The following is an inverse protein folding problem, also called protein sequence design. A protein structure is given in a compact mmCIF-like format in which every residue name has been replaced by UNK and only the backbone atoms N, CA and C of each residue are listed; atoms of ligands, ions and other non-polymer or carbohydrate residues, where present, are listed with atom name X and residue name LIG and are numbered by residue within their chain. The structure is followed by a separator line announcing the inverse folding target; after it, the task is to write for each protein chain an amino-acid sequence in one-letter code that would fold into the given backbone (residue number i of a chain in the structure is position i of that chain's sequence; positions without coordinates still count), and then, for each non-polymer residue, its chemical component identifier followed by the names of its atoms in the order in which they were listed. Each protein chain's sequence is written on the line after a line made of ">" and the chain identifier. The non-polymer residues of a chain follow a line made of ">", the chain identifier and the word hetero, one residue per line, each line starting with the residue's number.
data_IF_299604258473
#
_entry.id   IF_299604258473
#
_cell.length_a   1.000
_cell.length_b   1.000
_cell.length_c   1.000
_cell.angle_alpha   90.00
_cell.angle_beta   90.00
_cell.angle_gamma   90.00
#
_symmetry.space_group_name_H-M   'P 1'
#
loop_
_entity.id
_entity.type
_entity.pdbx_description
1 polymer ?
#
# COMPACT_ATOMS: atom_id res chain seq x y z
N UNK A 1 25.15 24.83 -43.69
CA UNK A 1 24.31 24.93 -44.82
C UNK A 1 22.91 25.24 -44.08
N UNK A 2 22.31 25.92 -43.42
CA UNK A 2 20.92 26.43 -43.14
C UNK A 2 20.56 26.51 -44.29
N UNK A 3 19.00 26.05 -44.18
CA UNK A 3 17.77 26.72 -44.58
C UNK A 3 16.77 27.40 -43.51
N UNK A 4 16.86 28.79 -43.49
CA UNK A 4 15.36 29.28 -43.02
C UNK A 4 14.45 29.10 -43.84
N UNK A 5 13.39 29.02 -43.44
CA UNK A 5 11.79 29.78 -44.04
C UNK A 5 11.39 31.16 -43.29
N UNK A 6 11.07 32.07 -44.22
CA UNK A 6 9.89 32.93 -43.72
C UNK A 6 9.06 32.99 -44.36
N UNK A 7 7.59 33.61 -43.42
CA UNK A 7 6.10 34.22 -43.77
C UNK A 7 5.34 34.13 -42.73
N UNK A 8 4.82 34.98 -41.98
CA UNK A 8 4.31 36.35 -42.81
C UNK A 8 3.11 36.19 -42.68
N UNK A 9 2.46 37.25 -41.10
CA UNK A 9 1.70 37.23 -40.33
C UNK A 9 0.96 38.03 -39.85
N UNK A 10 0.59 39.13 -40.42
CA UNK A 10 0.44 40.66 -39.47
C UNK A 10 -0.53 40.28 -38.84
N UNK A 11 -0.93 41.14 -37.58
CA UNK A 11 -1.98 40.79 -37.14
C UNK A 11 -1.83 42.36 -36.07
N UNK A 12 -2.67 43.41 -36.10
CA UNK A 12 -3.47 44.63 -35.66
C UNK A 12 -3.09 44.62 -34.57
N UNK A 13 -2.39 45.39 -33.82
CA UNK A 13 -2.23 46.27 -32.50
C UNK A 13 -3.01 47.76 -32.66
N UNK A 14 -4.05 47.22 -32.34
CA UNK A 14 -5.44 48.07 -31.48
C UNK A 14 -4.92 48.69 -30.06
N UNK A 15 -4.25 50.13 -29.87
CA UNK A 15 -4.20 50.27 -29.02
C UNK A 15 -5.78 51.05 -28.18
N UNK A 16 -5.87 50.64 -26.77
CA UNK A 16 -6.71 51.00 -26.03
C UNK A 16 -6.51 51.94 -24.94
N UNK A 17 -6.70 53.24 -25.06
CA UNK A 17 -6.18 54.16 -23.59
C UNK A 17 -6.62 54.13 -22.32
N UNK A 18 -5.88 53.78 -21.28
CA UNK A 18 -5.78 53.80 -20.15
C UNK A 18 -6.93 54.27 -19.16
N UNK A 19 -7.73 53.76 -18.81
CA UNK A 19 -8.42 54.11 -17.36
C UNK A 19 -7.44 53.00 -16.39
N UNK A 20 -6.93 53.67 -15.27
CA UNK A 20 -6.26 52.98 -13.88
C UNK A 20 -7.25 52.44 -13.67
N UNK A 21 -7.32 51.03 -12.72
CA UNK A 21 -8.50 50.28 -12.45
C UNK A 21 -8.94 50.81 -11.46
N UNK A 22 -10.13 50.93 -10.75
CA UNK A 22 -10.44 50.86 -9.63
C UNK A 22 -10.36 50.40 -8.29
N UNK A 23 -9.31 49.38 -8.36
CA UNK A 23 -8.56 48.54 -7.14
C UNK A 23 -7.11 48.25 -7.41
N UNK A 24 -6.12 48.45 -7.22
CA UNK A 24 -4.77 48.07 -7.11
C UNK A 24 -4.44 46.69 -6.85
N UNK A 25 -5.29 46.32 -5.14
CA UNK A 25 -4.60 44.80 -4.65
C UNK A 25 -4.53 43.59 -5.01
N UNK A 26 -5.19 42.94 -5.85
CA UNK A 26 -4.57 42.09 -6.78
C UNK A 26 -3.49 41.93 -7.39
N UNK A 27 -3.63 43.47 -8.40
CA UNK A 27 -2.25 43.27 -9.04
C UNK A 27 -0.66 43.48 -8.11
N UNK A 28 -1.10 44.32 -6.81
CA UNK A 28 -0.16 44.35 -6.15
C UNK A 28 0.15 43.23 -5.30
N UNK A 29 -0.73 41.90 -4.90
CA UNK A 29 -0.72 40.65 -4.17
C UNK A 29 0.38 39.81 -5.22
N UNK A 30 -0.11 39.90 -6.82
CA UNK A 30 1.00 39.28 -7.69
C UNK A 30 2.07 39.97 -7.73
N UNK A 31 2.67 41.11 -7.32
CA UNK A 31 3.61 41.95 -7.98
C UNK A 31 3.61 42.84 -9.14
N UNK A 32 2.98 42.60 -9.97
CA UNK A 32 2.02 43.27 -11.23
C UNK A 32 1.84 44.77 -11.22
N UNK A 33 2.22 45.13 -12.91
CA UNK A 33 1.23 46.63 -12.73
C UNK A 33 -0.24 46.21 -13.43
N UNK A 34 -0.81 47.01 -13.00
CA UNK A 34 -2.42 47.14 -13.28
C UNK A 34 -2.38 46.60 -15.08
N UNK A 35 -1.92 46.96 -15.61
CA UNK A 35 -1.30 46.92 -17.65
C UNK A 35 -1.01 45.80 -17.96
N UNK A 36 -0.29 45.01 -17.09
CA UNK A 36 0.47 43.65 -17.02
C UNK A 36 -0.56 42.73 -17.86
N UNK A 37 0.24 42.05 -19.25
CA UNK A 37 -0.04 41.01 -20.02
C UNK A 37 -1.03 39.72 -18.88
N UNK A 38 -1.48 39.17 -19.76
CA UNK A 38 -1.76 37.46 -19.40
C UNK A 38 -0.55 37.04 -19.02
N UNK A 39 0.57 37.43 -19.84
CA UNK A 39 1.63 36.23 -20.00
C UNK A 39 2.41 36.19 -18.47
N UNK A 40 2.59 38.12 -18.44
CA UNK A 40 3.31 38.47 -17.24
C UNK A 40 2.12 37.97 -15.82
N UNK A 41 0.98 38.29 -15.81
CA UNK A 41 0.33 37.65 -14.57
C UNK A 41 0.56 36.31 -14.27
N UNK A 42 0.50 35.08 -15.64
CA UNK A 42 1.19 33.96 -15.08
C UNK A 42 2.44 33.37 -14.63
N UNK A 43 3.44 34.09 -15.14
CA UNK A 43 4.83 34.46 -14.81
C UNK A 43 5.07 34.83 -13.21
N UNK A 44 4.57 35.84 -12.68
CA UNK A 44 4.38 36.69 -11.28
C UNK A 44 3.75 35.24 -10.65
N UNK A 45 2.33 35.12 -10.86
CA UNK A 45 1.64 33.41 -10.26
C UNK A 45 2.81 32.15 -9.99
N UNK A 46 3.56 31.86 -11.17
CA UNK A 46 4.42 30.65 -11.02
C UNK A 46 5.96 31.16 -10.05
N UNK A 47 6.26 32.12 -9.90
CA UNK A 47 7.14 32.52 -9.42
C UNK A 47 6.78 32.49 -8.19
N UNK A 48 5.88 33.30 -7.50
CA UNK A 48 4.91 33.21 -6.43
C UNK A 48 4.62 32.14 -5.34
N UNK A 49 3.92 31.46 -6.14
CA UNK A 49 3.69 29.82 -6.04
C UNK A 49 4.86 28.90 -5.52
N UNK A 50 5.92 29.34 -6.68
CA UNK A 50 7.02 28.38 -6.42
C UNK A 50 7.94 28.36 -4.82
N UNK A 51 7.50 29.86 -4.29
CA UNK A 51 8.15 30.92 -3.15
C UNK A 51 7.27 30.56 -2.04
N UNK A 52 6.21 30.48 -2.29
CA UNK A 52 4.97 30.22 -0.73
C UNK A 52 4.62 28.70 -0.91
N UNK A 53 4.96 28.22 -1.45
CA UNK A 53 4.51 26.50 -1.81
C UNK A 53 4.61 25.71 -0.18
N UNK A 54 3.24 25.26 0.15
CA UNK A 54 3.36 25.24 1.57
C UNK A 54 4.48 24.04 1.52
N UNK A 55 4.94 23.10 0.82
CA UNK A 55 6.16 21.89 1.25
C UNK A 55 7.26 22.54 2.07
N UNK A 56 7.54 23.81 0.98
CA UNK A 56 8.79 24.60 1.23
C UNK A 56 9.00 25.51 2.46
N UNK A 57 7.42 25.50 3.07
CA UNK A 57 7.58 27.42 3.40
C UNK A 57 6.10 27.20 4.22
N UNK A 58 6.83 26.21 5.62
CA UNK A 58 5.14 25.83 6.17
C UNK A 58 4.76 27.15 6.56
N UNK A 59 4.94 28.46 7.05
CA UNK A 59 5.07 29.71 8.00
C UNK A 59 4.10 30.71 7.37
N UNK A 60 3.92 30.60 5.86
CA UNK A 60 3.17 31.14 4.75
C UNK A 60 2.01 30.57 3.76
N UNK A 61 1.12 30.01 4.67
CA UNK A 61 0.27 29.01 3.97
C UNK A 61 -0.74 30.12 4.21
N UNK A 62 -0.99 31.19 4.56
CA UNK A 62 -1.66 32.63 4.40
C UNK A 62 -1.28 33.34 2.68
N UNK A 63 -0.07 33.54 2.61
CA UNK A 63 0.09 34.16 1.72
C UNK A 63 -0.07 33.56 0.38
N UNK A 64 0.05 32.58 0.19
CA UNK A 64 -0.39 31.28 -0.61
C UNK A 64 -1.59 31.55 -1.22
N UNK A 65 -2.78 31.59 -0.02
CA UNK A 65 -3.90 31.07 -0.49
C UNK A 65 -4.35 32.51 -1.14
N UNK A 66 -3.46 34.07 -1.03
CA UNK A 66 -3.82 35.43 -0.89
C UNK A 66 -3.38 35.03 -2.81
N UNK A 67 -2.41 34.80 -2.81
CA UNK A 67 -1.36 34.38 -4.49
C UNK A 67 -2.73 33.84 -5.40
N UNK A 68 -2.83 32.78 -4.36
CA UNK A 68 -3.81 31.75 -5.38
C UNK A 68 -5.35 32.67 -5.88
N UNK A 69 -5.62 33.17 -5.01
CA UNK A 69 -6.90 34.04 -5.16
C UNK A 69 -6.79 35.16 -6.22
N UNK A 70 -5.78 36.02 -6.17
CA UNK A 70 -5.36 37.00 -6.93
C UNK A 70 -4.88 36.35 -8.63
N UNK A 71 -4.69 35.11 -8.42
CA UNK A 71 -4.59 34.73 -9.95
C UNK A 71 -5.67 34.25 -10.64
N UNK A 72 -6.51 33.64 -9.43
CA UNK A 72 -7.96 32.61 -9.96
C UNK A 72 -8.72 34.02 -10.76
N UNK A 73 -9.24 35.39 -10.13
CA UNK A 73 -9.47 36.42 -10.97
C UNK A 73 -8.79 37.04 -12.21
N UNK A 74 -7.42 37.31 -11.87
CA UNK A 74 -7.00 37.99 -12.74
C UNK A 74 -6.69 37.28 -14.16
N UNK A 75 -6.54 36.10 -14.15
CA UNK A 75 -6.08 34.71 -15.34
C UNK A 75 -7.59 34.86 -15.93
N UNK A 76 -8.36 35.22 -15.54
CA UNK A 76 -9.83 35.50 -16.39
C UNK A 76 -10.53 36.27 -16.76
N UNK A 77 -10.66 36.92 -18.37
CA UNK A 77 -10.29 37.62 -18.77
C UNK A 77 -11.93 39.08 -18.22
N UNK A 78 -13.28 37.81 -17.96
CA UNK A 78 -14.18 38.44 -18.06
C UNK A 78 -14.19 38.89 -16.24
N UNK A 79 -13.65 38.21 -15.52
CA UNK A 79 -13.30 38.03 -13.70
C UNK A 79 -12.15 39.75 -13.57
N UNK A 80 -11.72 40.14 -14.48
CA UNK A 80 -10.25 40.89 -14.41
C UNK A 80 -10.77 42.23 -14.82
N UNK A 81 -11.99 41.62 -16.32
CA UNK A 81 -12.58 43.55 -16.60
C UNK A 81 -13.66 43.94 -15.70
N UNK A 82 -14.40 42.99 -14.97
CA UNK A 82 -14.88 43.61 -13.72
C UNK A 82 -14.66 44.05 -12.49
N UNK A 83 -13.29 43.55 -12.24
CA UNK A 83 -12.25 43.93 -11.30
C UNK A 83 -11.56 45.61 -11.29
N UNK A 84 -11.58 45.34 -12.72
CA UNK A 84 -10.78 46.59 -13.21
C UNK A 84 -11.76 47.72 -13.20
N UNK A 85 -13.54 47.49 -13.62
CA UNK A 85 -14.14 48.44 -13.27
C UNK A 85 -15.05 48.65 -12.11
N UNK A 86 -14.71 47.58 -11.55
CA UNK A 86 -15.77 47.95 -9.96
C UNK A 86 -15.08 47.79 -8.59
N UNK A 87 -13.75 47.35 -8.81
CA UNK A 87 -13.06 46.62 -7.73
C UNK A 87 -13.24 45.41 -7.00
N UNK A 88 -12.59 45.29 -5.67
CA UNK A 88 -13.31 44.32 -5.18
C UNK A 88 -14.70 43.69 -4.83
N UNK A 89 -15.43 45.13 -4.85
CA UNK A 89 -17.12 45.05 -4.80
C UNK A 89 -17.68 44.41 -5.67
N UNK A 90 -17.42 44.93 -6.83
CA UNK A 90 -18.18 44.37 -7.98
C UNK A 90 -17.88 42.50 -8.24
N UNK A 91 -17.00 42.24 -7.86
CA UNK A 91 -16.86 40.85 -7.58
C UNK A 91 -18.27 40.29 -6.55
N UNK A 92 -19.03 40.97 -5.79
CA UNK A 92 -19.52 40.38 -4.96
C UNK A 92 -21.03 40.48 -5.51
N UNK A 93 -21.67 41.10 -6.87
CA UNK A 93 -22.96 41.64 -7.37
C UNK A 93 -23.10 41.09 -8.86
N UNK A 94 -22.52 39.84 -8.90
CA UNK A 94 -22.93 39.63 -10.44
C UNK A 94 -23.44 38.10 -10.85
N UNK A 95 -24.27 37.83 -9.71
CA UNK A 95 -25.21 36.90 -10.04
C UNK A 95 -25.96 37.00 -11.28
N UNK A 96 -25.59 36.32 -12.54
CA UNK A 96 -26.26 35.97 -13.59
C UNK A 96 -24.97 34.55 -14.65
N UNK A 97 -25.24 33.75 -14.75
CA UNK A 97 -25.29 32.81 -15.72
C UNK A 97 -24.06 31.45 -14.53
N UNK A 98 -24.48 30.67 -13.68
CA UNK A 98 -24.00 29.59 -14.27
C UNK A 98 -22.23 29.08 -13.98
N UNK A 99 -22.30 29.57 -12.42
CA UNK A 99 -21.23 28.94 -12.07
C UNK A 99 -20.92 28.96 -10.52
N UNK A 100 -20.32 28.23 -9.91
CA UNK A 100 -20.23 28.11 -8.39
C UNK A 100 -20.06 29.26 -7.69
N UNK A 101 -20.73 30.25 -7.12
CA UNK A 101 -20.59 31.07 -6.34
C UNK A 101 -19.73 31.06 -5.30
N UNK A 102 -18.19 31.29 -5.49
CA UNK A 102 -16.93 31.49 -4.23
C UNK A 102 -17.02 32.64 -4.30
N UNK A 103 -17.66 32.60 -2.37
CA UNK A 103 -17.71 33.63 -1.94
C UNK A 103 -16.18 34.03 -1.25
N UNK A 104 -15.44 34.70 -1.64
CA UNK A 104 -13.73 35.07 -1.79
C UNK A 104 -13.53 35.59 -0.56
N UNK A 105 -14.65 36.22 0.47
CA UNK A 105 -14.59 36.95 1.60
C UNK A 105 -15.07 35.96 2.67
N UNK A 106 -15.32 34.81 2.52
CA UNK A 106 -15.64 33.69 3.38
C UNK A 106 -14.04 32.96 3.61
N UNK A 107 -12.84 33.41 2.87
CA UNK A 107 -11.42 32.99 2.85
C UNK A 107 -10.32 33.64 3.85
N UNK A 108 -11.03 34.97 3.71
CA UNK A 108 -10.72 35.93 4.49
C UNK A 108 -10.69 36.76 6.08
N UNK A 109 -10.87 35.83 6.79
CA UNK A 109 -10.62 36.03 8.30
C UNK A 109 -12.16 36.85 8.63
N UNK A 110 -11.82 36.46 10.41
CA UNK A 110 -12.32 37.20 11.37
C UNK A 110 -13.69 36.63 11.85
N UNK A 111 -14.20 35.51 12.07
CA UNK A 111 -15.06 35.21 12.62
C UNK A 111 -14.51 34.37 13.79
N UNK A 112 -15.22 34.56 15.23
CA UNK A 112 -14.22 33.74 16.69
C UNK A 112 -15.50 32.66 16.80
N UNK A 113 -16.59 32.30 15.88
CA UNK A 113 -17.38 31.36 15.73
C UNK A 113 -16.71 29.72 15.03
N UNK A 114 -15.67 29.61 14.89
CA UNK A 114 -14.75 28.45 14.17
C UNK A 114 -15.57 27.06 15.41
N UNK A 115 -16.00 26.45 14.53
CA UNK A 115 -16.45 25.03 14.19
C UNK A 115 -17.56 24.15 13.93
N UNK A 116 -18.61 25.35 13.13
CA UNK A 116 -19.78 24.85 12.64
C UNK A 116 -20.13 24.34 11.18
N UNK A 117 -19.00 25.26 10.19
CA UNK A 117 -19.30 24.90 9.03
C UNK A 117 -18.15 24.21 8.26
N UNK A 118 -17.89 22.84 8.47
CA UNK A 118 -17.46 21.61 8.00
C UNK A 118 -17.86 21.64 6.22
N UNK A 119 -18.49 22.46 5.11
CA UNK A 119 -18.95 22.21 4.38
C UNK A 119 -18.28 22.31 3.32
N UNK A 120 -17.59 21.18 3.12
CA UNK A 120 -16.85 21.13 1.70
C UNK A 120 -17.52 21.79 0.25
N UNK A 121 -16.51 22.02 -0.34
CA UNK A 121 -17.10 22.41 -1.60
C UNK A 121 -17.04 21.20 -2.57
N UNK A 122 -17.96 20.76 -2.95
CA UNK A 122 -18.63 19.56 -3.83
C UNK A 122 -17.66 20.12 -5.03
N UNK A 123 -16.44 19.60 -4.92
CA UNK A 123 -16.00 19.78 -6.56
C UNK A 123 -17.19 18.70 -7.64
N UNK A 124 -16.98 18.39 -8.91
CA UNK A 124 -17.34 17.95 -9.93
C UNK A 124 -17.68 16.32 -9.01
N UNK A 125 -19.01 15.51 -9.06
CA UNK A 125 -19.09 14.50 -8.30
C UNK A 125 -17.60 13.45 -8.59
N UNK A 126 -16.80 13.07 -7.76
CA UNK A 126 -16.03 12.27 -8.54
C UNK A 126 -16.26 11.10 -8.74
N UNK A 127 -16.26 10.97 -10.36
CA UNK A 127 -16.44 9.73 -10.32
C UNK A 127 -16.48 8.32 -9.52
N UNK A 128 -17.25 7.72 -8.83
CA UNK A 128 -17.15 6.66 -7.85
C UNK A 128 -16.33 5.65 -8.85
N UNK A 129 -15.07 5.39 -7.71
CA UNK A 129 -14.22 4.19 -8.71
C UNK A 129 -14.11 2.89 -8.14
N UNK A 130 -14.49 1.73 -8.74
CA UNK A 130 -14.54 0.57 -7.87
C UNK A 130 -13.37 0.06 -6.82
N UNK A 131 -13.30 -0.76 -5.82
CA UNK A 131 -12.13 -0.68 -5.29
C UNK A 131 -11.31 -1.68 -6.18
N UNK A 132 -9.69 -1.56 -6.26
CA UNK A 132 -8.91 -2.36 -6.16
C UNK A 132 -8.65 -3.72 -5.45
N UNK A 133 -8.85 -4.88 -6.12
CA UNK A 133 -8.83 -6.34 -6.13
C UNK A 133 -7.69 -7.19 -5.48
N UNK A 134 -6.91 -7.14 -4.25
CA UNK A 134 -5.50 -7.56 -4.55
C UNK A 134 -5.43 -9.11 -4.28
N UNK A 135 -4.46 -9.92 -5.43
CA UNK A 135 -4.38 -11.13 -5.04
C UNK A 135 -3.25 -11.68 -4.96
N UNK A 136 -2.95 -12.68 -4.11
CA UNK A 136 -1.73 -13.54 -4.09
C UNK A 136 -1.56 -14.48 -4.74
N UNK A 137 -0.13 -14.13 -5.59
CA UNK A 137 0.30 -15.24 -6.51
C UNK A 137 1.79 -15.89 -5.81
N UNK A 138 1.49 -17.07 -5.31
CA UNK A 138 2.37 -17.67 -4.65
C UNK A 138 3.33 -18.58 -5.77
N UNK A 139 4.76 -18.59 -5.61
CA UNK A 139 5.78 -19.41 -6.53
C UNK A 139 6.47 -19.81 -5.94
N UNK A 140 7.03 -20.92 -6.28
CA UNK A 140 8.34 -21.36 -5.69
C UNK A 140 9.51 -20.52 -6.25
N UNK A 141 10.94 -20.82 -5.58
CA UNK A 141 11.67 -19.88 -5.27
C UNK A 141 12.45 -20.73 -6.73
N UNK A 142 12.20 -21.42 -7.24
CA UNK A 142 12.58 -22.57 -8.65
C UNK A 142 12.37 -21.72 -9.66
N UNK A 143 11.12 -20.97 -9.58
CA UNK A 143 9.36 -20.60 -10.69
C UNK A 143 10.60 -18.99 -10.62
N UNK A 144 10.63 -18.56 -9.64
CA UNK A 144 11.58 -17.13 -9.94
C UNK A 144 13.08 -17.10 -10.06
N UNK A 145 13.95 -18.06 -10.25
CA UNK A 145 14.90 -18.59 -11.10
C UNK A 145 14.73 -18.11 -12.20
N UNK A 146 13.81 -19.08 -13.07
CA UNK A 146 13.85 -19.81 -14.30
C UNK A 146 12.43 -18.85 -15.32
N UNK A 147 11.79 -18.18 -14.45
CA UNK A 147 10.69 -17.47 -14.88
C UNK A 147 9.84 -18.37 -14.91
N UNK A 148 8.62 -18.28 -14.99
CA UNK A 148 7.08 -18.65 -15.31
C UNK A 148 5.80 -17.69 -16.05
N UNK A 149 5.31 -18.36 -16.87
CA UNK A 149 4.54 -17.88 -17.32
C UNK A 149 2.79 -18.45 -16.51
N UNK A 150 2.55 -17.75 -16.26
CA UNK A 150 1.69 -18.00 -14.42
C UNK A 150 0.11 -17.62 -15.09
N UNK A 151 -0.70 -18.51 -15.33
CA UNK A 151 -2.11 -18.19 -15.71
C UNK A 151 -2.97 -18.15 -14.21
N UNK A 152 -3.61 -16.99 -14.24
CA UNK A 152 -4.39 -17.11 -12.81
C UNK A 152 -5.85 -16.49 -13.52
N UNK A 153 -7.21 -18.03 -13.23
CA UNK A 153 -8.39 -18.09 -13.23
C UNK A 153 -9.19 -17.17 -11.85
N UNK A 154 -9.25 -15.97 -12.47
CA UNK A 154 -10.29 -14.98 -11.37
C UNK A 154 -11.67 -14.47 -11.94
N UNK A 155 -12.84 -14.99 -10.77
CA UNK A 155 -14.13 -14.97 -10.87
C UNK A 155 -14.16 -13.11 -10.46
N UNK A 156 -14.87 -12.28 -11.81
CA UNK A 156 -15.39 -10.99 -11.14
C UNK A 156 -16.87 -10.56 -11.35
N UNK A 157 -17.27 -9.64 -11.06
CA UNK A 157 -18.72 -9.60 -11.00
C UNK A 157 -18.61 -8.23 -12.58
N UNK A 158 -19.21 -8.69 -13.62
CA UNK A 158 -19.17 -7.82 -14.72
C UNK A 158 -20.73 -7.37 -15.31
N UNK A 159 -20.57 -6.68 -15.69
CA UNK A 159 -22.20 -5.42 -16.08
C UNK A 159 -23.05 -6.82 -17.13
N UNK A 160 -24.12 -7.24 -16.54
CA UNK A 160 -24.85 -8.27 -17.53
C UNK A 160 -24.92 -7.47 -18.99
N UNK A 161 -24.12 -8.36 -20.06
CA UNK A 161 -24.24 -7.66 -21.04
C UNK A 161 -25.75 -8.09 -21.95
N UNK A 162 -27.13 -8.86 -21.73
CA UNK A 162 -27.63 -9.00 -21.80
C UNK A 162 -29.02 -7.54 -21.53
N UNK A 163 -28.88 -6.91 -20.39
CA UNK A 163 -29.57 -5.43 -19.99
C UNK A 163 -28.60 -4.43 -20.04
N UNK A 164 -27.34 -4.56 -20.16
CA UNK A 164 -26.23 -3.80 -20.22
C UNK A 164 -26.46 -3.01 -18.86
N UNK A 165 -26.50 -3.57 -18.02
CA UNK A 165 -26.69 -2.71 -16.61
C UNK A 165 -28.29 -2.17 -16.04
N UNK A 166 -29.25 -2.44 -16.69
CA UNK A 166 -30.00 -1.80 -16.16
C UNK A 166 -31.47 -2.52 -15.79
N UNK A 167 -30.98 -4.02 -15.94
CA UNK A 167 -31.66 -5.19 -14.90
C UNK A 167 -33.11 -5.21 -15.48
N UNK A 168 -33.55 -4.65 -16.11
CA UNK A 168 -34.62 -5.20 -17.78
C UNK A 168 -34.37 -6.27 -18.35
N UNK A 169 -35.59 -6.66 -18.79
CA UNK A 169 -35.26 -7.80 -20.29
C UNK A 169 -35.07 -6.61 -21.20
N UNK A 170 -34.87 -6.39 -22.49
CA UNK A 170 -34.80 -6.38 -23.97
C UNK A 170 -34.25 -4.34 -23.61
N UNK A 171 -33.63 -4.10 -22.38
CA UNK A 171 -33.39 -2.53 -22.36
C UNK A 171 -34.68 -1.78 -21.11
N UNK A 172 -35.58 -2.77 -20.86
CA UNK A 172 -36.71 -1.62 -20.13
C UNK A 172 -35.78 -1.30 -18.87
N UNK A 173 -36.07 0.37 -18.85
CA UNK A 173 -35.37 0.85 -17.78
C UNK A 173 -36.32 0.82 -16.44
N UNK A 174 -35.47 0.47 -15.20
CA UNK A 174 -36.42 0.50 -14.23
C UNK A 174 -37.24 1.49 -13.54
N UNK A 175 -38.45 1.87 -12.93
CA UNK A 175 -38.84 2.67 -12.46
C UNK A 175 -38.77 2.84 -11.18
N UNK A 176 -39.14 4.30 -10.76
CA UNK A 176 -39.00 5.05 -9.68
C UNK A 176 -39.86 4.37 -8.57
N UNK A 177 -39.38 3.64 -7.32
CA UNK A 177 -40.28 2.80 -6.56
C UNK A 177 -40.95 4.43 -6.02
N UNK A 178 -42.55 3.93 -5.96
CA UNK A 178 -43.72 4.87 -5.23
C UNK A 178 -43.34 5.39 -3.79
N UNK A 179 -43.26 4.10 -3.10
CA UNK A 179 -42.90 4.15 -1.85
C UNK A 179 -41.73 5.09 -1.68
N UNK A 180 -40.37 4.77 -1.88
CA UNK A 180 -39.57 6.04 -1.53
C UNK A 180 -39.15 7.02 -2.21
N UNK A 181 -39.53 7.35 -3.50
CA UNK A 181 -39.88 8.20 -4.30
C UNK A 181 -37.64 8.09 -4.83
N UNK A 182 -37.88 7.11 -5.16
CA UNK A 182 -36.16 6.80 -5.65
C UNK A 182 -35.20 7.33 -4.22
N UNK A 183 -35.49 7.06 -3.29
CA UNK A 183 -34.35 7.21 -1.99
C UNK A 183 -34.15 6.05 -1.54
N UNK A 184 -34.30 5.31 -1.75
CA UNK A 184 -33.99 3.66 -1.27
C UNK A 184 -34.51 3.34 0.07
N UNK A 185 -34.47 4.26 0.59
CA UNK A 185 -34.98 4.83 2.29
C UNK A 185 -36.25 5.24 2.36
N UNK A 186 -36.80 5.01 3.62
CA UNK A 186 -37.79 6.27 4.25
C UNK A 186 -37.72 6.15 5.93
N UNK A 187 -37.77 7.63 6.39
CA UNK A 187 -37.48 7.69 7.79
C UNK A 187 -39.53 6.78 8.42
N UNK A 188 -38.78 6.19 9.10
CA UNK A 188 -39.67 5.65 10.13
C UNK A 188 -39.96 6.11 11.52
N UNK A 189 -40.75 6.73 11.96
CA UNK A 189 -40.87 7.36 13.62
C UNK A 189 -40.78 6.32 13.94
N UNK A 190 -40.13 6.09 15.44
CA UNK A 190 -40.73 4.95 16.17
C UNK A 190 -40.44 5.87 17.95
N UNK A 191 -41.07 5.36 18.70
CA UNK A 191 -41.87 5.27 20.04
C UNK A 191 -40.43 4.62 20.87
N UNK A 192 -39.12 5.09 21.33
CA UNK A 192 -38.14 4.51 22.09
C UNK A 192 -38.93 4.60 23.77
N UNK A 193 -39.31 4.97 24.13
CA UNK A 193 -39.90 5.46 25.73
C UNK A 193 -40.79 6.04 25.81
N UNK A 194 -41.54 6.60 27.03
CA UNK A 194 -42.76 7.48 27.52
C UNK A 194 -41.96 8.84 27.14
N UNK A 195 -43.09 9.80 26.16
CA UNK A 195 -42.24 11.07 25.35
C UNK A 195 -40.80 11.00 24.62
N UNK A 196 -40.52 9.87 24.09
CA UNK A 196 -39.45 9.74 23.00
C UNK A 196 -39.78 9.14 21.83
N UNK A 197 -39.72 9.87 21.25
CA UNK A 197 -39.33 9.49 19.57
C UNK A 197 -38.52 9.77 19.36
N UNK A 198 -37.90 8.71 18.17
CA UNK A 198 -36.51 8.33 17.37
C UNK A 198 -37.30 8.12 15.99
N UNK A 199 -36.43 8.96 14.56
CA UNK A 199 -36.87 8.90 13.90
C UNK A 199 -35.69 7.74 13.05
N UNK A 200 -36.27 6.55 12.66
CA UNK A 200 -34.87 5.57 12.04
C UNK A 200 -35.04 5.10 10.29
N UNK A 201 -33.71 5.58 9.77
CA UNK A 201 -34.22 5.44 8.65
C UNK A 201 -34.55 3.47 8.35
N UNK A 202 -35.54 3.54 7.52
CA UNK A 202 -35.55 1.94 7.20
C UNK A 202 -35.73 2.11 5.56
N UNK A 203 -34.60 0.67 5.06
CA UNK A 203 -34.64 0.10 4.07
C UNK A 203 -35.87 -0.09 2.98
N UNK A 204 -36.14 0.99 2.16
CA UNK A 204 -37.57 0.61 1.17
C UNK A 204 -37.88 -1.07 0.98
N UNK A 205 -39.31 -1.47 1.61
CA UNK A 205 -39.64 -2.77 1.21
C UNK A 205 -39.55 -3.11 0.49
N UNK A 206 -40.17 -2.33 -1.03
CA UNK A 206 -40.28 -2.47 -2.68
C UNK A 206 -39.16 -2.61 -3.15
N UNK A 207 -38.15 -1.49 -3.14
CA UNK A 207 -37.22 -1.59 -4.00
C UNK A 207 -35.88 -2.29 -3.21
N UNK A 208 -35.67 -2.74 -2.20
CA UNK A 208 -35.35 -3.16 -1.07
C UNK A 208 -33.88 -2.25 -1.20
N UNK A 209 -33.92 -1.00 -0.91
CA UNK A 209 -32.75 0.08 -1.07
C UNK A 209 -32.00 0.38 -2.65
N UNK A 210 -32.64 0.10 -3.41
CA UNK A 210 -32.44 0.26 -5.06
C UNK A 210 -32.98 1.42 -5.21
N UNK A 211 -33.66 2.62 -4.75
CA UNK A 211 -34.49 3.38 -5.62
C UNK A 211 -35.39 3.22 -6.70
N UNK A 212 -35.02 2.12 -7.74
CA UNK A 212 -36.01 1.90 -8.45
C UNK A 212 -37.12 0.50 -8.35
N UNK A 213 -37.94 0.30 -9.09
CA UNK A 213 -38.49 -0.89 -9.13
C UNK A 213 -38.56 -1.79 -10.61
N UNK A 214 -38.34 -2.86 -10.70
CA UNK A 214 -38.91 -3.93 -12.13
C UNK A 214 -39.83 -5.08 -11.80
N UNK A 215 -40.59 -4.83 -12.37
CA UNK A 215 -41.99 -5.71 -12.32
C UNK A 215 -41.02 -7.04 -12.79
N UNK A 216 -41.39 -8.59 -11.77
CA UNK A 216 -40.57 -9.64 -12.21
C UNK A 216 -40.76 -10.14 -12.85
N UNK A 217 -42.03 -9.82 -14.43
CA UNK A 217 -41.73 -10.53 -15.59
C UNK A 217 -40.82 -9.42 -16.38
N UNK A 218 -40.55 -8.33 -16.10
CA UNK A 218 -39.49 -7.53 -16.67
C UNK A 218 -38.20 -7.58 -16.53
N UNK A 219 -37.82 -8.45 -15.48
CA UNK A 219 -36.21 -8.71 -15.09
C UNK A 219 -35.71 -9.39 -15.78
N UNK A 220 -34.38 -9.09 -16.07
CA UNK A 220 -33.57 -9.65 -17.15
C UNK A 220 -33.21 -11.22 -16.29
N UNK A 221 -33.48 -12.28 -17.59
CA UNK A 221 -33.39 -13.98 -17.58
C UNK A 221 -32.44 -13.97 -16.92
N UNK A 222 -30.98 -13.26 -17.36
CA UNK A 222 -29.36 -13.89 -17.29
C UNK A 222 -28.88 -13.24 -15.70
N UNK A 223 -29.50 -11.85 -15.19
CA UNK A 223 -28.95 -11.19 -13.90
C UNK A 223 -30.23 -11.55 -12.64
N UNK A 224 -31.81 -12.07 -13.39
CA UNK A 224 -32.43 -11.65 -12.44
C UNK A 224 -32.93 -10.30 -11.67
N UNK A 225 -32.43 -9.56 -12.58
CA UNK A 225 -32.56 -7.91 -12.30
C UNK A 225 -31.28 -7.41 -11.07
N UNK A 226 -29.95 -8.03 -10.71
CA UNK A 226 -28.81 -7.76 -10.37
C UNK A 226 -28.37 -6.63 -10.88
N UNK A 227 -28.15 -6.76 -12.30
CA UNK A 227 -27.80 -5.88 -13.48
C UNK A 227 -26.21 -6.15 -13.53
N UNK A 228 -25.56 -7.36 -12.86
CA UNK A 228 -24.28 -7.74 -12.46
C UNK A 228 -24.66 -9.39 -13.14
N UNK A 229 -23.34 -9.98 -13.43
CA UNK A 229 -23.05 -11.40 -13.99
C UNK A 229 -21.72 -11.59 -13.45
N UNK A 230 -21.58 -13.30 -12.60
CA UNK A 230 -20.25 -13.31 -12.53
C UNK A 230 -19.80 -14.03 -13.76
N UNK A 231 -18.31 -13.79 -14.12
CA UNK A 231 -17.22 -13.90 -15.19
C UNK A 231 -16.06 -14.16 -14.82
N UNK A 232 -15.85 -15.60 -15.21
CA UNK A 232 -14.61 -16.07 -14.97
C UNK A 232 -13.56 -15.55 -16.06
N UNK A 233 -12.71 -14.85 -15.89
CA UNK A 233 -11.40 -14.27 -16.68
C UNK A 233 -10.26 -15.19 -16.35
N UNK A 234 -9.24 -15.69 -17.37
CA UNK A 234 -8.00 -16.32 -17.16
C UNK A 234 -6.84 -15.17 -17.34
N UNK A 235 -6.43 -14.36 -16.15
CA UNK A 235 -5.23 -13.70 -16.36
C UNK A 235 -3.91 -13.94 -16.52
N UNK A 236 -2.91 -13.67 -17.46
CA UNK A 236 -1.73 -14.75 -17.92
C UNK A 236 -0.68 -13.66 -16.96
N UNK A 237 0.25 -13.83 -15.89
CA UNK A 237 0.90 -13.18 -15.64
C UNK A 237 2.69 -13.75 -16.00
N UNK A 238 3.24 -12.94 -16.68
CA UNK A 238 4.81 -12.79 -17.23
C UNK A 238 5.52 -12.85 -15.79
N UNK A 239 6.12 -14.33 -15.15
CA UNK A 239 7.27 -13.93 -14.20
C UNK A 239 8.56 -13.58 -14.83
N UNK A 240 8.91 -12.86 -14.51
CA UNK A 240 10.57 -12.73 -15.29
C UNK A 240 11.53 -13.42 -14.40
N UNK A 241 12.65 -13.69 -14.85
CA UNK A 241 13.60 -14.65 -13.86
C UNK A 241 13.94 -13.15 -12.62
N UNK A 242 14.22 -13.96 -12.32
CA UNK A 242 14.94 -12.67 -10.76
C UNK A 242 14.02 -12.13 -10.29
N UNK A 243 12.64 -11.94 -10.33
CA UNK A 243 11.47 -11.62 -10.16
C UNK A 243 11.60 -11.12 -8.20
N UNK A 244 11.23 -9.94 -8.10
CA UNK A 244 11.53 -9.57 -6.69
C UNK A 244 10.45 -10.00 -6.04
N UNK A 245 10.61 -10.28 -4.47
CA UNK A 245 9.51 -10.39 -3.42
C UNK A 245 8.34 -10.03 -3.37
N UNK A 246 7.28 -9.54 -3.63
CA UNK A 246 5.99 -8.28 -3.25
C UNK A 246 5.96 -7.69 -3.97
N UNK A 247 6.82 -8.30 -5.44
CA UNK A 247 6.60 -7.66 -6.71
C UNK A 247 5.03 -7.64 -7.74
N UNK A 248 4.08 -6.16 -7.67
CA UNK A 248 3.02 -6.05 -7.75
C UNK A 248 2.83 -6.12 -9.52
N UNK A 249 1.87 -6.65 -10.01
CA UNK A 249 1.64 -6.72 -11.47
C UNK A 249 -0.23 -5.99 -11.63
N UNK A 250 0.00 -4.91 -11.97
CA UNK A 250 -1.56 -4.46 -12.10
C UNK A 250 -1.99 -4.45 -13.41
N UNK A 251 -2.99 -5.24 -13.22
CA UNK A 251 -3.74 -5.51 -14.31
C UNK A 251 -5.13 -4.22 -14.44
N UNK A 252 -5.02 -3.33 -15.30
CA UNK A 252 -6.40 -1.95 -14.90
C UNK A 252 -7.57 -2.33 -15.62
N UNK A 253 -8.47 -2.15 -15.03
CA UNK A 253 -10.28 -1.81 -15.14
C UNK A 253 -10.10 -3.62 -15.13
N UNK A 254 -9.76 -4.26 -14.56
CA UNK A 254 -10.08 -5.87 -14.71
C UNK A 254 -10.77 -6.17 -13.51
N UNK A 255 -10.96 -5.39 -12.48
CA UNK A 255 -11.03 -5.46 -11.16
C UNK A 255 -13.28 -6.02 -11.26
N UNK A 256 -13.74 -5.79 -10.30
CA UNK A 256 -15.71 -5.38 -10.51
C UNK A 256 -15.80 -5.02 -11.00
N UNK A 257 -17.22 -4.77 -11.48
CA UNK A 257 -17.51 -3.94 -12.86
C UNK A 257 -18.97 -3.91 -11.31
N UNK A 258 -19.26 -2.05 -11.53
CA UNK A 258 -20.57 -2.00 -11.08
C UNK A 258 -21.49 -1.11 -11.65
N UNK A 259 -22.77 -1.08 -12.24
CA UNK A 259 -23.13 0.39 -12.82
C UNK A 259 -23.35 1.37 -12.04
N UNK A 260 -23.17 2.19 -12.98
CA UNK A 260 -22.46 3.61 -12.69
C UNK A 260 -21.31 4.05 -11.73
N UNK A 261 -20.31 3.11 -11.91
CA UNK A 261 -18.88 2.88 -10.96
C UNK A 261 -17.84 2.51 -11.66
N UNK A 262 -16.57 3.58 -11.94
CA UNK A 262 -15.52 3.27 -12.96
C UNK A 262 -14.63 1.71 -11.95
N UNK A 263 -14.45 0.69 -13.11
CA UNK A 263 -14.14 -0.57 -12.78
C UNK A 263 -12.55 -0.11 -11.64
N UNK A 264 -12.42 -0.60 -10.64
CA UNK A 264 -11.09 -0.80 -10.53
C UNK A 264 -9.87 -1.62 -11.02
N UNK A 265 -9.17 -1.80 -10.21
CA UNK A 265 -7.94 -2.66 -10.89
C UNK A 265 -7.52 -4.30 -10.16
N UNK A 266 -7.44 -4.76 -10.82
CA UNK A 266 -6.58 -6.17 -10.19
C UNK A 266 -4.81 -6.34 -9.97
N UNK A 267 -4.54 -6.14 -8.74
CA UNK A 267 -3.35 -5.99 -8.26
C UNK A 267 -3.15 -7.78 -8.06
N UNK A 268 -2.06 -8.49 -8.48
CA UNK A 268 -1.62 -9.43 -8.24
C UNK A 268 -0.06 -9.07 -7.51
N UNK A 269 0.22 -9.85 -5.97
CA UNK A 269 1.54 -9.63 -5.56
C UNK A 269 2.09 -10.82 -5.63
N UNK A 270 3.29 -10.81 -6.03
CA UNK A 270 4.07 -12.47 -5.93
C UNK A 270 4.59 -12.54 -4.71
N UNK A 271 4.19 -13.89 -3.95
CA UNK A 271 4.64 -14.31 -2.75
C UNK A 271 5.44 -15.28 -3.16
N UNK A 272 7.05 -15.77 -2.55
CA UNK A 272 7.98 -16.77 -3.05
C UNK A 272 7.69 -17.59 -1.51
N UNK A 273 7.53 -18.37 -2.11
CA UNK A 273 7.53 -19.80 -1.26
C UNK A 273 8.65 -20.15 -0.77
N UNK A 274 8.93 -20.73 0.73
CA UNK A 274 10.45 -20.67 1.31
C UNK A 274 10.77 -22.07 0.60
N UNK A 275 12.32 -21.94 0.01
CA UNK A 275 12.68 -23.14 -0.23
C UNK A 275 13.35 -24.11 0.61
N UNK A 276 13.01 -25.33 0.79
CA UNK A 276 14.23 -26.45 2.03
C UNK A 276 15.28 -25.98 1.92
N UNK A 277 16.04 -25.90 0.74
CA UNK A 277 17.85 -25.73 1.19
C UNK A 277 18.34 -24.37 0.90
N UNK A 278 17.69 -23.42 0.24
CA UNK A 278 17.97 -21.96 -0.03
C UNK A 278 16.87 -21.08 0.96
N UNK A 279 17.89 -20.10 1.12
CA UNK A 279 17.25 -18.94 1.63
C UNK A 279 17.64 -17.53 0.69
N UNK A 280 16.61 -16.81 -0.31
CA UNK A 280 16.72 -15.71 -0.50
C UNK A 280 16.87 -14.46 -0.21
N UNK A 281 18.35 -13.38 -0.20
CA UNK A 281 18.42 -12.62 0.31
C UNK A 281 18.98 -11.31 -0.63
N UNK A 282 17.38 -10.78 -0.90
CA UNK A 282 17.18 -10.08 -2.37
C UNK A 282 18.07 -10.62 -3.79
N UNK A 283 18.94 -10.46 -4.12
CA UNK A 283 19.98 -11.09 -5.47
C UNK A 283 20.56 -12.04 -4.96
N UNK A 284 20.76 -12.25 -3.96
CA UNK A 284 21.57 -13.61 -3.07
C UNK A 284 21.03 -14.51 -2.28
N UNK A 285 21.85 -15.56 -2.71
CA UNK A 285 20.98 -17.39 -1.96
C UNK A 285 22.03 -17.26 -0.88
N UNK A 286 21.37 -18.24 0.16
CA UNK A 286 21.87 -18.56 1.03
C UNK A 286 21.74 -19.85 1.48
N UNK A 287 22.69 -21.00 1.11
CA UNK A 287 22.54 -22.01 1.63
C UNK A 287 23.78 -22.46 3.13
N UNK A 288 22.78 -23.56 3.74
CA UNK A 288 22.70 -24.13 5.44
C UNK A 288 23.71 -25.09 5.03
N UNK A 289 25.21 -25.34 5.14
CA UNK A 289 25.58 -26.40 5.37
C UNK A 289 26.12 -26.72 6.50
N UNK A 290 25.83 -28.45 7.27
CA UNK A 290 26.64 -28.81 8.30
C UNK A 290 27.72 -29.64 7.61
N UNK A 291 28.94 -29.44 7.99
CA UNK A 291 29.31 -30.51 8.36
C UNK A 291 30.39 -30.90 9.49
N UNK A 292 31.20 -32.15 9.46
CA UNK A 292 31.87 -32.28 10.67
C UNK A 292 33.03 -31.59 11.42
N UNK A 293 33.47 -31.39 12.49
CA UNK A 293 35.25 -31.08 12.99
C UNK A 293 36.23 -31.23 12.06
N UNK A 294 35.93 -32.63 11.31
CA UNK A 294 36.99 -33.52 10.29
C UNK A 294 36.83 -32.62 9.21
N UNK A 295 35.67 -32.83 8.30
CA UNK A 295 35.67 -31.97 7.20
C UNK A 295 35.69 -30.45 7.67
N UNK A 296 35.85 -30.14 8.82
CA UNK A 296 35.96 -28.18 8.41
C UNK A 296 38.03 -28.10 8.78
N UNK A 297 38.33 -29.14 9.25
CA UNK A 297 39.85 -29.08 9.51
C UNK A 297 40.66 -29.75 8.23
N UNK A 298 40.27 -30.80 7.51
CA UNK A 298 40.72 -31.83 6.85
C UNK A 298 40.45 -31.50 5.31
N UNK A 299 39.16 -30.26 5.42
CA UNK A 299 38.87 -30.54 3.77
C UNK A 299 37.46 -31.32 3.63
N UNK A 300 36.86 -30.98 2.78
CA UNK A 300 35.68 -31.71 2.70
C UNK A 300 35.36 -31.37 0.56
N UNK A 301 34.68 -32.32 0.00
CA UNK A 301 34.24 -32.01 -0.78
C UNK A 301 32.26 -32.55 -1.08
N UNK A 302 31.22 -31.71 -1.87
CA UNK A 302 30.16 -31.58 -1.92
C UNK A 302 30.14 -31.08 -2.65
N UNK A 303 28.20 -31.78 -2.79
CA UNK A 303 27.43 -31.12 -4.22
C UNK A 303 26.34 -30.49 -3.43
N UNK A 304 26.05 -29.38 -4.23
CA UNK A 304 24.79 -28.77 -4.46
C UNK A 304 23.94 -28.17 -5.52
N UNK A 305 22.56 -28.93 -5.75
CA UNK A 305 21.77 -29.00 -7.20
C UNK A 305 21.27 -27.16 -7.19
N UNK A 306 21.53 -27.01 -7.84
CA UNK A 306 21.65 -25.40 -7.80
C UNK A 306 19.88 -25.20 -8.37
N UNK A 307 19.28 -24.04 -8.49
CA UNK A 307 17.85 -23.85 -8.82
C UNK A 307 17.77 -23.89 -10.44
N UNK A 308 18.12 -23.55 -11.23
CA UNK A 308 18.72 -24.71 -12.68
C UNK A 308 18.30 -25.94 -12.91
N UNK A 309 18.90 -26.82 -11.99
CA UNK A 309 19.05 -28.23 -12.24
C UNK A 309 20.71 -28.60 -12.37
N UNK A 310 21.77 -27.42 -12.42
CA UNK A 310 23.42 -27.63 -12.34
C UNK A 310 23.72 -28.24 -11.04
N UNK A 311 24.29 -29.24 -11.44
CA UNK A 311 25.28 -29.95 -9.74
C UNK A 311 26.52 -28.86 -9.49
N UNK A 312 26.52 -28.50 -8.48
CA UNK A 312 27.73 -27.63 -8.47
C UNK A 312 28.46 -28.68 -7.45
N UNK A 313 30.19 -28.76 -7.66
CA UNK A 313 31.01 -29.35 -6.94
C UNK A 313 31.46 -27.68 -6.26
N UNK A 314 31.42 -28.19 -4.76
CA UNK A 314 32.04 -27.06 -4.05
C UNK A 314 33.08 -28.25 -2.85
N UNK A 315 34.68 -27.88 -3.54
CA UNK A 315 35.82 -28.80 -2.62
C UNK A 315 36.35 -26.99 -2.08
N UNK A 316 36.45 -27.89 -0.72
CA UNK A 316 37.60 -26.89 0.34
C UNK A 316 38.92 -28.14 0.57
N UNK A 317 40.21 -27.90 0.15
CA UNK A 317 41.22 -28.53 0.44
C UNK A 317 42.29 -28.29 2.23
N UNK A 318 42.14 -29.86 2.27
CA UNK A 318 42.97 -29.82 3.78
C UNK A 318 44.12 -28.03 4.13
N UNK A 319 43.65 -28.33 5.38
CA UNK A 319 44.48 -26.97 5.78
C UNK A 319 43.79 -25.72 6.05
N UNK A 320 42.68 -25.20 4.88
CA UNK A 320 42.09 -24.24 4.97
C UNK A 320 40.51 -24.23 5.82
N UNK A 321 41.25 -23.77 6.86
CA UNK A 321 40.10 -24.02 8.05
C UNK A 321 38.75 -23.25 7.93
N UNK A 322 37.60 -24.55 8.02
CA UNK A 322 36.30 -23.63 8.42
C UNK A 322 35.75 -23.25 9.72
N UNK A 323 35.84 -21.92 10.02
CA UNK A 323 34.91 -22.23 11.51
C UNK A 323 33.84 -22.65 11.77
N UNK A 324 32.94 -22.40 12.79
CA UNK A 324 32.06 -22.53 12.70
C UNK A 324 31.11 -20.99 12.60
N UNK A 325 29.73 -21.37 12.02
CA UNK A 325 29.17 -20.01 11.72
C UNK A 325 29.60 -19.08 10.37
N UNK A 326 30.81 -19.74 10.26
CA UNK A 326 31.77 -19.00 9.01
C UNK A 326 30.64 -19.03 7.94
N UNK A 327 31.12 -17.41 6.71
CA UNK A 327 30.11 -18.14 5.50
C UNK A 327 31.46 -18.02 4.42
N UNK A 328 30.62 -19.09 3.63
CA UNK A 328 32.10 -18.25 1.98
C UNK A 328 31.12 -18.37 1.01
N UNK A 329 31.51 -17.73 0.01
CA UNK A 329 31.02 -17.20 -1.28
C UNK A 329 31.36 -18.55 -2.28
N UNK A 330 30.38 -18.55 -3.39
CA UNK A 330 30.62 -19.09 -4.33
C UNK A 330 29.82 -17.76 -5.74
N UNK A 331 30.65 -17.26 -6.25
CA UNK A 331 30.35 -16.11 -6.74
C UNK A 331 29.57 -16.36 -8.20
N UNK A 332 28.64 -15.55 -8.48
CA UNK A 332 27.51 -15.39 -9.62
C UNK A 332 26.86 -16.79 -9.61
N UNK A 333 26.14 -17.42 -8.35
CA UNK A 333 25.28 -18.38 -8.50
C UNK A 333 24.48 -18.20 -7.37
N UNK A 334 23.86 -17.14 -7.65
CA UNK A 334 22.82 -15.95 -7.08
C UNK A 334 21.53 -16.35 -8.10
N UNK A 335 20.62 -15.15 -7.52
CA UNK A 335 19.69 -14.65 -8.25
C UNK A 335 19.85 -14.33 -9.69
N UNK A 336 19.27 -14.40 -11.03
CA UNK A 336 19.27 -13.99 -12.11
C UNK A 336 19.00 -12.07 -11.61
N UNK A 337 19.38 -11.21 -12.53
CA UNK A 337 18.49 -10.51 -12.22
C UNK A 337 17.71 -9.71 -13.60
N UNK A 338 17.15 -9.08 -13.19
CA UNK A 338 15.50 -8.46 -13.48
C UNK A 338 16.03 -7.84 -15.11
N UNK A 339 16.90 -6.84 -14.83
CA UNK A 339 17.66 -6.11 -15.49
C UNK A 339 18.34 -6.44 -16.77
N UNK A 340 19.72 -7.19 -15.90
CA UNK A 340 20.36 -8.28 -16.92
C UNK A 340 20.48 -8.97 -16.54
N UNK A 341 19.95 -10.11 -17.60
CA UNK A 341 19.49 -11.69 -17.16
C UNK A 341 20.98 -12.59 -17.45
N UNK A 342 22.06 -11.75 -17.81
CA UNK A 342 23.41 -12.32 -17.73
C UNK A 342 24.14 -12.40 -16.70
N UNK A 343 23.89 -11.36 -15.67
CA UNK A 343 24.35 -11.03 -14.23
C UNK A 343 23.53 -11.85 -13.27
N UNK A 344 24.21 -12.49 -12.32
CA UNK A 344 23.64 -13.48 -11.47
C UNK A 344 23.79 -12.52 -10.09
N UNK A 345 23.10 -12.75 -8.60
CA UNK A 345 24.04 -12.83 -7.43
C UNK A 345 24.98 -13.76 -7.44
N UNK A 346 24.98 -13.67 -6.00
CA UNK A 346 25.89 -14.95 -5.46
C UNK A 346 25.32 -15.79 -4.38
N UNK A 347 26.01 -16.96 -4.11
CA UNK A 347 25.59 -17.95 -3.28
C UNK A 347 26.63 -17.98 -2.16
N UNK A 348 25.66 -17.71 -0.66
CA UNK A 348 26.54 -17.77 0.28
C UNK A 348 26.11 -18.81 0.82
N UNK A 349 27.51 -19.55 1.63
CA UNK A 349 27.03 -20.53 2.09
C UNK A 349 27.44 -20.90 3.54
N UNK A 350 26.32 -20.84 4.20
CA UNK A 350 26.78 -20.71 6.14
C UNK A 350 27.16 -21.84 6.36
N UNK A 351 28.10 -22.30 7.11
CA UNK A 351 28.97 -23.66 7.52
C UNK A 351 28.63 -23.84 9.10
N UNK A 352 27.94 -25.13 9.75
CA UNK A 352 27.50 -25.22 10.90
C UNK A 352 28.58 -26.39 11.10
N UNK A 353 29.15 -26.07 12.04
CA UNK A 353 30.62 -27.45 12.38
C UNK A 353 29.57 -28.30 13.48
N UNK A 354 29.70 -29.53 13.47
CA UNK A 354 28.80 -30.76 14.07
C UNK A 354 30.47 -31.21 15.32
N UNK A 355 30.61 -30.73 16.25
CA UNK A 355 31.66 -31.68 16.64
C UNK A 355 31.46 -33.15 17.09
N UNK A 356 32.44 -34.02 17.33
CA UNK A 356 32.09 -35.18 17.62
C UNK A 356 31.49 -35.52 19.04
N UNK A 357 30.57 -36.24 19.46
CA UNK A 357 30.45 -37.00 20.85
C UNK A 357 31.45 -36.87 21.98
N UNK A 358 30.85 -36.86 23.31
CA UNK A 358 31.71 -37.35 24.10
C UNK A 358 32.26 -38.45 23.71
N UNK A 359 33.65 -38.82 24.61
CA UNK A 359 34.20 -39.99 24.45
C UNK A 359 34.51 -40.55 23.19
N UNK A 360 34.24 -39.92 22.07
CA UNK A 360 34.76 -39.96 20.21
C UNK A 360 36.10 -40.89 20.70
N UNK A 361 37.26 -40.97 20.94
CA UNK A 361 38.05 -41.49 20.99
C UNK A 361 37.97 -42.24 22.71
N UNK A 362 38.08 -43.97 22.42
CA UNK A 362 37.83 -44.77 23.88
C UNK A 362 39.83 -44.68 24.17
N UNK A 363 40.69 -44.75 23.77
CA UNK A 363 42.24 -44.68 24.27
C UNK A 363 42.72 -43.40 24.63
N UNK A 364 43.14 -43.25 25.73
CA UNK A 364 43.91 -42.37 26.16
C UNK A 364 45.16 -41.44 24.96
N UNK A 365 45.54 -42.83 24.62
CA UNK A 365 46.76 -42.44 23.76
C UNK A 365 46.44 -41.70 22.64
N UNK A 366 45.64 -41.73 22.44
CA UNK A 366 44.66 -41.10 20.57
C UNK A 366 44.52 -39.59 21.05
N UNK A 367 44.07 -39.48 22.37
CA UNK A 367 44.21 -38.01 22.64
C UNK A 367 45.32 -37.39 22.42
N UNK A 368 46.59 -37.96 22.99
CA UNK A 368 48.06 -37.52 23.06
C UNK A 368 48.04 -37.59 21.38
N UNK A 369 47.74 -38.67 20.81
CA UNK A 369 48.18 -38.30 19.14
C UNK A 369 47.72 -36.72 18.42
N UNK A 370 46.12 -36.84 18.74
CA UNK A 370 45.40 -35.53 18.71
C UNK A 370 46.45 -34.20 18.99
N UNK A 371 46.13 -34.07 20.41
CA UNK A 371 47.24 -32.84 20.99
C UNK A 371 48.29 -32.70 19.88
N UNK A 372 48.86 -33.62 18.99
CA UNK A 372 50.20 -33.50 18.72
C UNK A 372 50.30 -32.74 17.25
N UNK A 373 49.09 -32.73 16.48
CA UNK A 373 48.34 -32.74 15.80
C UNK A 373 47.38 -31.04 15.87
N UNK A 374 47.18 -30.24 16.91
CA UNK A 374 46.92 -28.65 17.32
C UNK A 374 47.53 -28.00 17.85
N UNK A 375 47.45 -26.85 17.46
CA UNK A 375 48.46 -25.69 18.13
C UNK A 375 48.56 -25.80 19.62
N UNK A 376 49.70 -25.45 20.55
CA UNK A 376 50.21 -25.95 21.25
C UNK A 376 48.98 -24.75 22.03
N UNK A 377 48.32 -25.75 23.51
CA UNK A 377 47.66 -24.91 24.58
C UNK A 377 48.25 -23.64 25.27
N UNK A 378 47.72 -22.76 25.07
CA UNK A 378 47.68 -21.45 25.50
C UNK A 378 48.58 -21.64 26.95
N UNK A 379 49.32 -21.31 27.60
CA UNK A 379 50.02 -21.17 29.09
C UNK A 379 48.96 -20.03 29.54
N UNK A 380 48.07 -20.49 30.59
CA UNK A 380 47.08 -19.71 31.32
C UNK A 380 47.99 -18.42 31.91
N UNK A 381 47.48 -17.83 32.08
CA UNK A 381 47.42 -16.19 32.62
C UNK A 381 47.87 -16.62 33.93
N UNK A 382 48.85 -16.34 34.58
CA UNK A 382 48.92 -16.44 36.14
C UNK A 382 48.29 -16.00 36.90
N UNK A 383 46.94 -16.24 37.15
CA UNK A 383 46.31 -15.86 38.34
C UNK A 383 46.77 -16.81 39.63
N UNK A 384 46.37 -16.48 40.71
CA UNK A 384 46.99 -16.88 41.88
C UNK A 384 45.98 -17.96 41.77
N UNK A 385 46.44 -19.32 41.41
CA UNK A 385 45.90 -20.78 41.10
C UNK A 385 45.79 -21.13 42.87
N UNK A 386 46.73 -21.15 43.94
CA UNK A 386 46.65 -21.41 45.12
C UNK A 386 45.73 -20.70 46.30
N UNK A 387 44.92 -19.01 45.24
CA UNK A 387 43.78 -18.52 45.74
C UNK A 387 42.62 -18.90 45.20
N UNK A 388 42.56 -19.18 44.12
CA UNK A 388 41.44 -19.61 43.97
C UNK A 388 40.12 -20.52 44.07
N UNK A 389 39.31 -20.70 43.79
CA UNK A 389 38.22 -21.82 44.21
C UNK A 389 37.67 -22.33 43.10
N UNK A 390 38.22 -23.78 43.70
CA UNK A 390 37.40 -24.82 42.57
C UNK A 390 35.96 -24.70 42.19
N UNK A 391 35.96 -24.41 40.65
CA UNK A 391 34.37 -24.17 40.56
C UNK A 391 34.16 -25.49 39.62
N UNK A 392 33.41 -26.28 39.73
CA UNK A 392 32.70 -27.70 38.70
C UNK A 392 32.18 -26.96 37.30
N UNK A 393 32.95 -27.16 36.27
CA UNK A 393 31.87 -27.01 35.14
C UNK A 393 30.32 -27.59 35.02
N UNK A 394 29.48 -27.39 34.99
CA UNK A 394 28.17 -28.06 34.74
C UNK A 394 27.27 -28.03 33.65
N UNK A 395 26.44 -28.79 33.02
CA UNK A 395 25.68 -28.56 31.47
C UNK A 395 24.34 -27.73 32.06
N UNK A 396 24.38 -26.43 31.36
CA UNK A 396 23.27 -25.77 32.04
C UNK A 396 22.06 -26.69 31.54
N UNK A 397 21.45 -27.17 32.76
CA UNK A 397 19.77 -27.55 32.52
C UNK A 397 18.81 -26.47 32.61
N UNK A 398 18.41 -25.79 31.20
CA UNK A 398 16.54 -25.32 31.80
C UNK A 398 16.90 -23.66 31.84
N UNK A 399 17.80 -23.11 32.01
CA UNK A 399 17.43 -21.44 32.25
C UNK A 399 18.53 -21.00 30.99
N UNK A 400 17.85 -20.21 30.33
CA UNK A 400 17.93 -19.26 28.97
C UNK A 400 19.47 -18.24 29.66
N UNK A 401 20.39 -18.26 29.07
CA UNK A 401 21.61 -17.49 28.80
C UNK A 401 21.00 -16.63 28.21
N UNK A 402 19.97 -16.94 27.36
CA UNK A 402 18.97 -15.88 26.31
C UNK A 402 17.91 -14.85 27.24
N UNK A 403 17.74 -14.62 28.04
CA UNK A 403 17.14 -14.15 29.18
C UNK A 403 17.22 -12.37 29.51
N UNK A 404 18.04 -12.00 28.71
CA UNK A 404 18.48 -10.56 28.66
C UNK A 404 17.89 -9.95 26.87
N UNK A 405 16.67 -9.14 27.27
CA UNK A 405 16.60 -7.96 26.91
C UNK A 405 16.45 -7.43 25.74
N UNK A 406 15.57 -8.26 24.66
CA UNK A 406 15.37 -7.24 23.15
C UNK A 406 14.21 -6.73 23.24
N UNK A 407 13.46 -5.69 23.61
CA UNK A 407 12.67 -4.87 23.12
C UNK A 407 10.84 -4.72 23.53
N UNK A 408 10.87 -5.39 24.67
CA UNK A 408 9.19 -4.90 24.97
C UNK A 408 10.01 -3.24 25.56
N UNK A 409 10.07 -2.50 24.51
CA UNK A 409 10.00 -1.08 24.34
C UNK A 409 8.54 -0.24 25.12
N UNK A 410 8.56 -0.15 26.54
CA UNK A 410 7.33 0.67 26.98
C UNK A 410 7.27 2.15 26.70
N UNK A 411 6.40 2.60 26.31
CA UNK A 411 5.65 3.79 26.63
C UNK A 411 4.21 3.53 27.29
N UNK A 412 4.15 4.05 28.41
CA UNK A 412 3.34 4.50 29.13
C UNK A 412 2.77 5.60 28.85
N UNK A 413 1.69 6.17 28.36
CA UNK A 413 0.73 7.27 28.58
C UNK A 413 -0.47 6.82 29.34
N UNK A 414 -0.36 7.20 30.06
CA UNK A 414 -1.71 7.90 30.99
C UNK A 414 -3.05 8.52 30.76
N UNK A 415 -4.01 8.43 30.58
CA UNK A 415 -5.13 9.30 30.91
C UNK A 415 -6.36 8.29 30.65
N UNK A 416 -6.91 8.29 32.13
CA UNK A 416 -8.68 8.33 32.41
C UNK A 416 -9.27 8.68 31.60
N UNK A 417 -10.64 7.87 31.18
CA UNK A 417 -11.88 8.07 31.68
C UNK A 417 -13.06 6.91 31.63
N UNK A 418 -13.39 6.72 32.99
CA UNK A 418 -14.86 6.74 33.40
C UNK A 418 -16.26 5.88 32.60
N UNK A 419 -16.78 5.28 32.48
CA UNK A 419 -17.24 4.48 33.85
C UNK A 419 -18.55 3.12 33.49
N UNK A 420 -18.81 2.50 34.32
CA UNK A 420 -20.77 2.21 34.19
C UNK A 420 -20.82 0.43 33.18
N UNK A 421 -20.50 -0.69 34.30
CA UNK A 421 -21.70 -1.32 34.54
C UNK A 421 -22.79 -1.83 33.30
N UNK A 422 -23.24 -3.45 33.53
CA UNK A 422 -23.81 -3.89 33.82
C UNK A 422 -23.87 -5.16 33.47
N UNK A 423 -23.83 -6.14 34.38
CA UNK A 423 -23.85 -7.29 35.28
C UNK A 423 -25.21 -8.49 34.03
N UNK A 424 -24.87 -9.89 33.70
CA UNK A 424 -25.57 -10.64 33.94
C UNK A 424 -24.97 -12.20 33.72
N UNK A 425 -25.09 -13.02 35.07
CA UNK A 425 -24.95 -14.26 35.50
C UNK A 425 -25.90 -15.54 34.57
N UNK A 426 -25.76 -16.60 34.34
CA UNK A 426 -25.24 -17.75 35.35
C UNK A 426 -25.45 -19.23 34.41
N UNK A 427 -24.93 -20.08 34.01
CA UNK A 427 -24.91 -21.41 35.22
C UNK A 427 -24.18 -22.45 34.42
N UNK A 428 -23.45 -23.03 34.92
CA UNK A 428 -23.15 -24.22 35.01
C UNK A 428 -24.25 -25.50 34.45
N UNK A 429 -23.68 -26.53 33.87
CA UNK A 429 -22.55 -27.38 33.73
C UNK A 429 -23.23 -29.12 33.79
N UNK A 430 -22.69 -30.02 33.28
CA UNK A 430 -22.60 -31.86 33.44
C UNK A 430 -23.21 -32.57 32.95
N UNK A 431 -23.55 -33.17 31.97
CA UNK A 431 -23.49 -34.66 31.94
C UNK A 431 -24.18 -35.52 31.61
N UNK A 432 -23.90 -36.82 31.16
CA UNK A 432 -24.67 -38.18 30.99
C UNK A 432 -26.09 -38.37 30.72
N UNK A 433 -26.55 -39.22 29.94
CA UNK A 433 -26.26 -40.38 29.00
C UNK A 433 -27.27 -41.28 29.16
N UNK A 434 -27.62 -41.58 27.87
CA UNK A 434 -28.55 -43.08 27.45
C UNK A 434 -29.50 -42.99 27.55
N UNK A 435 -30.03 -43.92 26.25
CA UNK A 435 -31.26 -44.12 25.99
C UNK A 435 -32.45 -45.05 26.82
N UNK A 436 -34.02 -44.12 26.12
CA UNK A 436 -34.78 -45.96 25.77
C UNK A 436 -36.48 -45.01 25.36
N UNK A 437 -36.63 -45.88 24.88
CA UNK A 437 -37.61 -45.81 23.55
C UNK A 437 -39.48 -45.79 24.02
N UNK A 438 -40.25 -45.52 23.27
CA UNK A 438 -41.88 -46.09 23.05
C UNK A 438 -42.65 -45.37 23.61
N UNK A 439 -43.62 -44.45 22.77
CA UNK A 439 -44.83 -44.93 22.38
C UNK A 439 -45.47 -44.20 21.21
#
# INVERSE_FOLDING_TARGET
>A
MGGGFPSGGSFHHGGHGGGSPADTKLYDILGVKPDASDSEIKKAYRRLAREYHPDKNSDHGDKFKEISAAYEILSDENKRKIYDQQGMEGLRGGGSDGGPGFDIFDMFGDSPFGSFFGGGRSGPPKKKRGRDTLHKLRISLVDAYKGKLSKLKLSRKVICQACKGFGGANGIKPQTCNKCHGRGVYMMTRRVGPGMITSQQVRCDECKGEGEVLADKDKCRSCSGEKIVDETKILTVDIMPGVKPNQEFVFKGEGDQCPGVETGNVKIIVEIEKHPDFERQGRDLVYNKTITLTEALCGFAFTIKQLDGRVLLVENRPGNVIEPESVRCVYGEGMPWVENRTQKGNLYIKFNVKFPTNYFLKNEEDYKKLEKCLPPRPKPEVANYAAAEHVTLNECEGTSLNGGSGGRRGEAYQEDYDDDDMDNESGHGHGGGVECRQQ
#
